data_IF_229244592867
#
_entry.id   IF_229244592867
#
_cell.length_a   1.000
_cell.length_b   1.000
_cell.length_c   1.000
_cell.angle_alpha   90.00
_cell.angle_beta   90.00
_cell.angle_gamma   90.00
#
_symmetry.space_group_name_H-M   'P 1'
#
loop_
_entity.id
_entity.type
_entity.pdbx_description
1 polymer ?
#
# COMPACT_ATOMS: atom_id res chain seq x y z
N UNK A 1 20.60 -10.56 6.43
CA UNK A 1 19.46 -10.81 5.02
C UNK A 1 20.38 -11.48 4.51
N UNK A 2 19.69 -12.52 4.00
CA UNK A 2 21.34 -13.56 3.53
C UNK A 2 21.71 -13.88 2.06
N UNK A 3 22.89 -13.32 1.81
CA UNK A 3 22.93 -13.97 0.31
C UNK A 3 21.68 -14.06 -0.85
N UNK A 4 21.27 -15.15 -0.27
CA UNK A 4 19.95 -16.14 -0.49
C UNK A 4 18.87 -15.28 -1.31
N UNK A 5 18.33 -14.03 -0.45
CA UNK A 5 17.47 -13.25 -0.95
C UNK A 5 17.92 -12.38 -2.26
N UNK A 6 19.23 -11.79 -2.51
CA UNK A 6 19.42 -11.16 -3.58
C UNK A 6 19.71 -12.86 -4.79
N UNK A 7 19.70 -13.87 -4.51
CA UNK A 7 19.89 -14.86 -5.80
C UNK A 7 18.93 -15.70 -5.70
N UNK A 8 17.80 -15.14 -5.27
CA UNK A 8 16.74 -16.27 -5.89
C UNK A 8 16.10 -16.31 -7.09
N UNK A 9 15.85 -17.71 -7.37
CA UNK A 9 15.50 -18.43 -8.43
C UNK A 9 14.26 -17.42 -9.35
N UNK A 10 13.58 -16.74 -8.44
CA UNK A 10 12.17 -16.41 -9.27
C UNK A 10 12.56 -14.79 -9.03
N UNK A 11 12.93 -14.21 -9.75
CA UNK A 11 13.22 -12.30 -9.93
C UNK A 11 11.91 -11.62 -9.99
N UNK A 12 10.85 -12.00 -10.09
CA UNK A 12 9.17 -11.92 -10.21
C UNK A 12 8.90 -11.42 -8.68
N UNK A 13 9.13 -12.86 -8.06
CA UNK A 13 8.90 -12.74 -6.79
C UNK A 13 9.85 -12.57 -5.80
N UNK A 14 11.24 -11.87 -5.91
CA UNK A 14 11.93 -11.03 -5.26
C UNK A 14 11.39 -9.78 -5.30
N UNK A 15 11.62 -9.44 -6.98
CA UNK A 15 11.03 -7.80 -6.65
C UNK A 15 9.63 -7.50 -6.16
N UNK A 16 8.23 -8.35 -6.09
CA UNK A 16 7.45 -8.39 -5.48
C UNK A 16 7.73 -8.28 -4.28
N UNK A 17 8.07 -8.88 -3.58
CA UNK A 17 8.85 -8.73 -2.05
C UNK A 17 9.57 -7.53 -2.05
N UNK A 18 10.25 -7.14 -2.57
CA UNK A 18 11.14 -5.79 -2.60
C UNK A 18 9.92 -4.42 -2.42
N UNK A 19 9.10 -4.46 -3.52
CA UNK A 19 7.79 -3.22 -3.82
C UNK A 19 6.67 -3.71 -2.65
N UNK A 20 6.03 -4.62 -2.23
CA UNK A 20 5.14 -4.87 -1.02
C UNK A 20 5.70 -4.84 0.14
N UNK A 21 6.99 -5.27 0.82
CA UNK A 21 7.92 -4.51 1.81
C UNK A 21 7.75 -3.08 1.79
N UNK A 22 8.37 -2.19 0.86
CA UNK A 22 8.16 -0.83 0.78
C UNK A 22 7.44 -0.43 1.18
N UNK A 23 6.09 -1.03 0.41
CA UNK A 23 4.43 -0.01 0.17
C UNK A 23 3.93 -0.25 1.58
N UNK A 24 4.30 -1.45 2.79
CA UNK A 24 3.47 -1.83 3.47
C UNK A 24 4.48 -0.73 4.38
N UNK A 25 5.71 -0.08 4.54
CA UNK A 25 6.41 0.66 5.60
C UNK A 25 5.88 1.82 5.16
N UNK A 26 5.31 2.17 4.09
CA UNK A 26 4.58 3.45 3.06
C UNK A 26 3.51 3.40 3.42
N UNK A 27 2.48 2.11 4.20
CA UNK A 27 1.17 2.80 4.55
C UNK A 27 1.67 2.74 6.01
N UNK A 28 2.32 1.88 6.61
CA UNK A 28 2.27 2.16 8.41
C UNK A 28 2.73 3.32 9.00
N UNK A 29 3.79 3.94 8.41
CA UNK A 29 4.48 5.21 8.73
C UNK A 29 3.30 6.17 8.64
N UNK A 30 2.79 6.76 7.87
CA UNK A 30 1.59 7.68 7.79
C UNK A 30 0.51 7.29 9.10
N UNK A 31 -0.13 5.51 8.40
CA UNK A 31 -1.26 6.03 9.51
C UNK A 31 -1.25 5.41 11.20
N UNK A 32 0.54 5.46 11.57
CA UNK A 32 0.63 5.21 13.10
C UNK A 32 1.04 7.05 12.82
N UNK A 33 2.06 7.68 12.38
CA UNK A 33 1.96 9.02 12.58
C UNK A 33 0.72 9.98 12.63
N UNK A 34 -0.34 9.55 12.14
CA UNK A 34 -1.64 9.94 11.95
C UNK A 34 -2.59 10.44 12.99
N UNK A 35 -2.46 8.51 13.45
CA UNK A 35 -3.13 8.37 14.48
C UNK A 35 -2.34 9.15 16.04
N UNK A 36 -1.41 9.30 16.12
CA UNK A 36 -0.42 9.34 17.14
C UNK A 36 -0.35 10.56 17.47
N UNK A 37 0.31 11.63 15.80
CA UNK A 37 1.20 12.93 16.00
C UNK A 37 0.02 13.06 15.09
N UNK A 38 -1.61 13.59 14.92
CA UNK A 38 -1.87 13.63 13.64
C UNK A 38 -1.49 15.55 13.53
N UNK A 39 -0.68 16.06 14.32
CA UNK A 39 -0.40 17.41 13.79
C UNK A 39 0.85 17.60 12.79
N UNK A 40 1.58 16.60 12.90
CA UNK A 40 2.79 16.24 12.09
C UNK A 40 1.99 15.91 10.31
N UNK A 41 0.98 14.96 10.53
CA UNK A 41 0.48 14.70 9.08
C UNK A 41 0.15 15.90 8.25
N UNK A 42 -0.84 16.58 9.34
CA UNK A 42 -1.46 17.58 8.79
C UNK A 42 -0.53 18.42 7.92
N UNK A 43 0.51 18.89 8.70
CA UNK A 43 1.85 19.56 8.45
C UNK A 43 2.41 19.58 7.27
N UNK A 44 2.63 18.41 7.26
CA UNK A 44 3.24 17.65 6.64
C UNK A 44 2.13 17.39 4.84
N UNK A 45 0.90 16.96 4.83
CA UNK A 45 0.39 17.53 4.39
C UNK A 45 -0.03 18.84 3.54
N UNK A 46 -0.02 19.78 4.97
CA UNK A 46 -0.15 21.85 3.91
C UNK A 46 1.52 21.58 3.43
N UNK A 47 2.59 21.55 3.89
CA UNK A 47 3.86 22.09 3.30
C UNK A 47 3.76 20.83 1.75
N UNK A 48 3.27 19.98 1.61
CA UNK A 48 2.82 19.13 0.03
C UNK A 48 2.18 20.59 -0.97
N UNK A 49 0.75 20.81 -0.21
CA UNK A 49 0.16 22.01 -0.65
C UNK A 49 1.25 22.82 -1.08
N UNK A 50 1.92 23.61 -0.37
CA UNK A 50 2.46 24.93 -0.86
C UNK A 50 3.68 24.23 -1.85
N UNK A 51 4.11 23.09 -1.64
CA UNK A 51 5.16 23.05 -2.98
C UNK A 51 4.02 22.42 -4.03
N UNK A 52 3.17 22.06 -3.97
CA UNK A 52 2.22 21.92 -5.46
C UNK A 52 1.54 23.30 -6.14
N UNK A 53 1.79 24.53 -4.77
CA UNK A 53 1.47 25.73 -5.33
C UNK A 53 -0.01 26.21 -4.81
N UNK A 54 -0.43 25.81 -3.32
CA UNK A 54 -1.66 26.06 -3.07
C UNK A 54 -1.51 25.71 -1.14
N UNK A 55 -1.79 26.61 -0.70
CA UNK A 55 -1.59 26.22 0.99
C UNK A 55 -3.22 26.23 2.06
N UNK A 56 -3.29 24.42 1.80
CA UNK A 56 -4.43 23.90 2.37
C UNK A 56 -4.90 24.47 3.77
N UNK A 57 -5.90 24.98 3.83
CA UNK A 57 -6.59 25.96 5.02
C UNK A 57 -7.48 25.05 5.96
N UNK A 58 -7.53 23.71 5.94
CA UNK A 58 -8.44 22.78 6.70
C UNK A 58 -7.21 22.15 7.86
N UNK A 59 -7.76 22.24 8.93
CA UNK A 59 -6.96 21.29 10.19
C UNK A 59 -8.02 20.02 10.10
N UNK A 60 -7.32 19.27 10.95
CA UNK A 60 -8.27 17.59 11.32
C UNK A 60 -8.44 17.82 12.62
N UNK A 61 -10.05 17.67 13.21
CA UNK A 61 -10.53 18.39 14.47
C UNK A 61 -10.96 16.90 14.69
N UNK A 62 -11.49 15.76 13.75
CA UNK A 62 -12.10 14.56 14.09
C UNK A 62 -11.29 13.51 14.55
N UNK A 63 -11.34 13.02 15.74
CA UNK A 63 -11.06 11.48 16.48
C UNK A 63 -11.60 10.94 15.52
N UNK A 64 -12.77 10.66 15.31
CA UNK A 64 -13.36 9.48 14.58
C UNK A 64 -12.72 9.24 13.48
N UNK A 65 -12.98 10.38 12.27
CA UNK A 65 -12.23 10.45 10.97
C UNK A 65 -10.73 9.82 10.64
N UNK A 66 -10.31 10.67 12.10
CA UNK A 66 -9.09 9.86 12.53
C UNK A 66 -8.47 8.74 12.45
N UNK A 67 -9.58 8.28 13.47
CA UNK A 67 -9.18 6.47 13.55
C UNK A 67 -9.18 5.75 12.60
N UNK A 68 -10.77 6.35 12.01
CA UNK A 68 -11.18 5.43 10.79
C UNK A 68 -10.08 5.47 9.59
N UNK A 69 -9.35 6.56 9.23
CA UNK A 69 -8.61 6.73 8.25
C UNK A 69 -6.97 5.91 8.79
N UNK A 70 -6.60 6.21 9.99
CA UNK A 70 -5.51 5.66 10.52
C UNK A 70 -5.55 4.03 9.91
N UNK A 71 -7.07 3.81 10.37
CA UNK A 71 -7.21 1.88 10.47
C UNK A 71 -7.16 1.47 8.69
N UNK A 72 -7.91 2.19 8.01
CA UNK A 72 -7.73 1.73 6.61
C UNK A 72 -6.46 2.51 5.89
N UNK A 73 -5.41 2.86 6.55
CA UNK A 73 -4.42 2.67 5.68
C UNK A 73 -3.26 1.77 6.31
N UNK A 74 -3.52 1.66 7.53
CA UNK A 74 -2.92 0.55 8.11
C UNK A 74 -3.25 -1.04 7.67
N UNK A 75 -4.42 -1.06 7.37
CA UNK A 75 -5.10 -2.50 6.58
C UNK A 75 -3.94 -2.33 5.27
N UNK A 76 -3.74 -1.77 4.39
CA UNK A 76 -3.45 -1.59 3.19
C UNK A 76 -1.71 -2.17 3.91
N UNK A 77 -1.13 -1.66 4.50
CA UNK A 77 0.03 -1.87 5.03
C UNK A 77 -0.08 -3.44 5.13
N UNK A 78 -1.00 -3.71 6.01
CA UNK A 78 -1.21 -5.37 6.34
C UNK A 78 -1.03 -6.15 5.13
N UNK A 79 -2.14 -5.66 4.40
CA UNK A 79 -2.29 -6.75 2.97
C UNK A 79 -1.15 -6.69 2.52
N UNK A 80 -0.61 -5.96 2.52
CA UNK A 80 0.96 -6.05 1.61
C UNK A 80 1.73 -6.71 2.51
N UNK A 81 2.15 -7.18 4.11
CA UNK A 81 3.12 -7.97 4.05
C UNK A 81 1.79 -9.62 3.59
N UNK A 82 0.84 -9.55 4.25
CA UNK A 82 0.43 -10.87 4.34
C UNK A 82 0.92 -11.42 2.34
N UNK A 83 0.57 -10.66 1.63
CA UNK A 83 0.72 -11.12 -0.12
C UNK A 83 2.56 -11.06 -0.07
N UNK A 84 3.08 -10.49 0.71
CA UNK A 84 4.33 -10.73 1.16
C UNK A 84 5.26 -12.08 1.12
N UNK A 85 4.28 -12.40 2.62
CA UNK A 85 4.05 -13.52 3.13
C UNK A 85 3.91 -14.55 2.22
N UNK A 86 3.04 -14.62 1.82
CA UNK A 86 2.39 -15.84 0.81
C UNK A 86 1.59 -15.16 -0.61
N UNK A 87 2.16 -15.29 -1.43
CA UNK A 87 0.91 -14.78 -2.74
C UNK A 87 0.49 -15.56 -3.51
N UNK A 88 0.55 -17.02 -3.12
CA UNK A 88 -0.63 -18.05 -3.59
C UNK A 88 -1.33 -18.07 -2.77
N UNK A 89 -1.22 -17.71 -1.61
CA UNK A 89 -2.54 -18.15 -0.39
C UNK A 89 -3.06 -16.58 0.07
N UNK A 90 -2.19 -15.31 -0.42
CA UNK A 90 -3.16 -14.23 0.19
C UNK A 90 -3.40 -13.65 -1.50
N UNK A 91 -3.40 -14.22 -2.38
CA UNK A 91 -3.57 -13.36 -3.70
C UNK A 91 -5.17 -13.22 -3.62
N UNK A 92 -6.31 -13.72 -3.53
CA UNK A 92 -7.28 -13.04 -3.22
C UNK A 92 -7.40 -11.97 -2.21
N UNK A 93 -6.55 -11.21 -1.63
CA UNK A 93 -6.65 -10.05 -1.34
C UNK A 93 -6.46 -8.84 -2.20
N UNK A 94 -5.63 -8.99 -3.06
CA UNK A 94 -5.07 -8.50 -3.95
C UNK A 94 -6.38 -7.28 -4.62
N UNK A 95 -7.77 -8.05 -5.12
CA UNK A 95 -8.48 -7.23 -5.30
C UNK A 95 -9.11 -6.26 -4.19
N UNK A 96 -9.22 -7.07 -2.96
CA UNK A 96 -9.33 -5.79 -2.01
C UNK A 96 -8.94 -4.54 -1.72
N UNK A 97 -7.26 -4.75 -1.60
CA UNK A 97 -6.56 -3.65 -1.93
C UNK A 97 -7.07 -2.68 -2.88
N UNK A 98 -6.90 -3.27 -4.31
CA UNK A 98 -7.65 -2.63 -5.01
C UNK A 98 -8.07 -1.68 -5.44
N UNK A 99 -9.38 -2.29 -4.89
CA UNK A 99 -10.75 -1.70 -4.64
C UNK A 99 -10.69 -0.98 -3.20
N UNK A 100 -9.91 -0.86 -2.55
CA UNK A 100 -9.83 -0.03 -1.38
C UNK A 100 -8.95 1.55 -1.42
N UNK A 101 -7.87 0.91 -2.38
CA UNK A 101 -6.83 2.06 -2.61
C UNK A 101 -7.21 3.01 -4.23
N UNK A 102 -8.04 2.35 -4.87
CA UNK A 102 -8.49 2.57 -5.76
C UNK A 102 -9.58 3.53 -5.76
N UNK A 103 -10.59 3.31 -4.82
CA UNK A 103 -11.34 3.97 -4.38
C UNK A 103 -10.87 5.40 -3.80
N UNK A 104 -10.70 5.21 -2.88
CA UNK A 104 -9.55 6.29 -2.57
C UNK A 104 -8.66 7.37 -3.46
N UNK A 105 -8.18 7.01 -4.35
CA UNK A 105 -7.54 6.99 -5.52
C UNK A 105 -8.80 8.79 -5.99
N UNK A 106 -9.97 7.71 -6.67
CA UNK A 106 -11.24 8.48 -6.79
C UNK A 106 -11.61 9.16 -6.28
N UNK A 107 -11.83 9.31 -4.94
CA UNK A 107 -12.52 9.78 -4.20
C UNK A 107 -11.34 10.92 -4.20
N UNK A 108 -9.93 11.07 -4.37
CA UNK A 108 -9.75 12.64 -4.52
C UNK A 108 -9.07 13.29 -5.90
N UNK A 109 -9.83 12.16 -6.53
CA UNK A 109 -9.90 13.31 -7.85
C UNK A 109 -11.44 13.65 -8.23
N UNK A 110 -12.18 13.15 -7.59
CA UNK A 110 -13.59 13.77 -7.24
C UNK A 110 -13.25 14.93 -6.55
N UNK A 111 -13.00 15.24 -5.07
CA UNK A 111 -12.63 16.56 -4.22
C UNK A 111 -11.91 17.03 -5.22
N UNK A 112 -10.85 17.03 -5.92
CA UNK A 112 -10.34 17.77 -6.47
C UNK A 112 -11.19 18.61 -7.95
N UNK A 113 -12.11 17.71 -8.36
CA UNK A 113 -12.85 18.82 -9.30
C UNK A 113 -13.87 19.18 -9.47
N UNK A 114 -14.84 18.88 -8.46
CA UNK A 114 -15.76 19.09 -7.81
C UNK A 114 -16.19 19.99 -6.90
N UNK A 115 -15.11 19.67 -5.55
CA UNK A 115 -15.20 20.03 -4.28
C UNK A 115 -14.48 21.43 -3.80
N UNK A 116 -12.76 20.59 -3.70
CA UNK A 116 -11.99 21.37 -3.41
C UNK A 116 -10.69 21.42 -4.23
N UNK A 117 -10.67 22.80 -5.28
CA UNK A 117 -9.53 21.96 -6.53
C UNK A 117 -8.38 22.61 -5.60
N UNK A 118 -8.15 22.25 -4.73
CA UNK A 118 -6.32 22.11 -4.37
C UNK A 118 -5.63 21.10 -5.30
N UNK A 119 -4.21 21.63 -5.39
CA UNK A 119 -3.76 20.26 -5.95
C UNK A 119 -3.19 19.04 -5.55
N UNK A 120 -3.25 19.29 -4.16
CA UNK A 120 -2.82 19.07 -3.29
C UNK A 120 -3.57 16.82 -3.35
N UNK A 121 -4.74 17.26 -3.95
CA UNK A 121 -6.00 16.22 -3.79
C UNK A 121 -5.67 15.72 -4.81
N UNK A 122 -5.36 16.04 -6.62
CA UNK A 122 -4.69 16.01 -7.90
C UNK A 122 -3.30 14.77 -7.65
N UNK A 123 -2.52 15.39 -6.71
CA UNK A 123 -1.14 14.58 -6.69
C UNK A 123 -1.71 13.55 -5.81
N UNK A 124 -2.35 13.38 -4.51
CA UNK A 124 -3.35 11.95 -4.03
C UNK A 124 -3.08 11.12 -4.93
N UNK A 125 -4.40 11.54 -5.82
CA UNK A 125 -5.32 10.52 -6.43
C UNK A 125 -3.88 10.05 -7.48
N UNK A 126 -2.65 11.22 -8.25
CA UNK A 126 -1.63 10.05 -8.81
C UNK A 126 -0.71 9.19 -8.05
N UNK A 127 -0.30 9.94 -6.75
CA UNK A 127 0.02 9.00 -5.96
C UNK A 127 -0.43 7.77 -5.45
N UNK A 128 -1.81 7.78 -5.16
CA UNK A 128 -2.57 6.52 -4.75
C UNK A 128 -2.82 5.58 -6.12
N UNK A 129 -2.93 6.52 -7.00
CA UNK A 129 -2.81 5.32 -8.13
C UNK A 129 -1.77 4.94 -8.55
N UNK A 130 -0.74 5.23 -8.81
CA UNK A 130 0.45 4.87 -9.06
C UNK A 130 0.73 3.37 -8.09
N UNK A 131 0.46 3.52 -6.85
CA UNK A 131 0.39 2.72 -5.52
C UNK A 131 -0.55 1.29 -5.80
N UNK A 132 -1.62 1.86 -6.24
CA UNK A 132 -2.51 0.75 -6.63
C UNK A 132 -1.57 0.13 -8.14
N UNK A 133 -1.40 0.25 -9.75
CA UNK A 133 -0.52 -0.36 -10.07
C UNK A 133 0.84 -1.21 -10.23
N UNK A 134 1.38 -0.81 -9.13
CA UNK A 134 2.54 -1.03 -8.43
C UNK A 134 2.28 -2.45 -7.77
N UNK A 135 1.04 -2.25 -6.69
CA UNK A 135 0.71 -3.61 -6.14
C UNK A 135 -0.16 -4.53 -7.20
N UNK A 136 -0.95 -4.16 -7.74
CA UNK A 136 -1.70 -4.95 -9.46
C UNK A 136 -0.23 -5.52 -9.73
N UNK A 137 0.51 -5.03 -10.24
CA UNK A 137 1.29 -5.66 -11.43
C UNK A 137 2.12 -6.54 -10.80
N UNK A 138 3.09 -6.14 -9.79
CA UNK A 138 4.18 -6.67 -9.12
C UNK A 138 3.37 -7.81 -8.22
N UNK A 139 2.44 -8.03 -7.73
CA UNK A 139 1.76 -9.17 -7.22
C UNK A 139 0.58 -9.96 -8.17
N UNK A 140 0.62 -9.61 -9.27
CA UNK A 140 -0.04 -10.53 -10.31
C UNK A 140 1.00 -11.25 -11.17
N UNK A 141 2.10 -10.08 -11.48
CA UNK A 141 3.17 -11.09 -12.06
C UNK A 141 3.99 -11.87 -10.96
N UNK A 142 4.59 -12.07 -10.04
CA UNK A 142 5.18 -12.76 -8.77
C UNK A 142 3.98 -14.52 -8.99
N UNK A 143 2.53 -13.85 -8.74
CA UNK A 143 1.56 -14.82 -8.76
C UNK A 143 1.45 -15.97 -9.84
N UNK A 144 1.67 -15.69 -11.16
CA UNK A 144 1.97 -16.26 -12.26
C UNK A 144 2.77 -16.78 -12.50
N UNK A 145 3.66 -15.95 -12.13
CA UNK A 145 5.26 -16.80 -12.48
C UNK A 145 5.97 -18.13 -11.06
N UNK A 146 4.87 -17.82 -10.05
CA UNK A 146 5.48 -19.15 -9.12
C UNK A 146 4.20 -19.96 -10.01
N UNK A 147 2.90 -19.66 -10.59
CA UNK A 147 2.58 -21.11 -10.81
C UNK A 147 2.92 -21.80 -12.45
N UNK A 148 3.48 -21.04 -13.01
CA UNK A 148 4.14 -21.19 -14.29
C UNK A 148 5.47 -22.56 -14.08
N UNK A 149 6.36 -21.67 -12.65
CA UNK A 149 7.99 -22.96 -12.00
C UNK A 149 7.22 -23.54 -11.35
N UNK A 150 7.72 -24.51 -11.41
CA UNK A 150 7.58 -25.86 -10.92
C UNK A 150 8.02 -26.19 -9.58
N UNK A 151 9.51 -25.84 -9.08
CA UNK A 151 10.07 -25.68 -8.47
C UNK A 151 9.43 -24.96 -6.95
N UNK A 152 8.33 -25.61 -6.29
CA UNK A 152 7.80 -24.69 -5.35
C UNK A 152 8.02 -24.78 -3.55
N UNK A 153 8.76 -25.57 -3.26
CA UNK A 153 9.31 -25.84 -1.87
C UNK A 153 10.56 -24.82 -1.23
N UNK A 154 11.30 -23.91 -1.74
CA UNK A 154 12.25 -23.04 -1.45
C UNK A 154 12.22 -21.81 -1.74
N UNK A 155 11.04 -21.14 -2.01
CA UNK A 155 10.70 -20.15 -2.25
C UNK A 155 9.76 -18.69 -1.22
N UNK A 156 8.50 -19.94 -0.91
CA UNK A 156 7.86 -19.44 0.07
C UNK A 156 8.01 -20.26 1.09
N UNK A 157 8.58 -19.54 2.36
CA UNK A 157 8.75 -19.93 3.85
C UNK A 157 7.40 -20.63 4.27
N UNK A 158 7.60 -22.12 4.92
CA UNK A 158 6.22 -22.72 5.32
C UNK A 158 6.14 -22.06 6.71
N UNK A 159 4.71 -21.41 5.84
CA UNK A 159 3.92 -20.56 7.55
C UNK A 159 3.58 -21.50 8.52
N UNK A 160 4.32 -21.32 9.94
CA UNK A 160 3.85 -22.44 10.78
C UNK A 160 2.32 -22.70 10.72
N UNK A 161 1.75 -22.49 10.22
CA UNK A 161 0.54 -23.21 10.34
C UNK A 161 0.00 -24.82 9.44
N UNK A 162 0.86 -25.71 10.38
CA UNK A 162 0.97 -27.33 9.41
C UNK A 162 -0.52 -27.16 9.26
N UNK A 163 -0.99 -27.79 7.70
CA UNK A 163 -2.55 -28.17 7.29
C UNK A 163 -2.37 -29.70 8.52
N UNK A 164 -3.62 -29.41 9.57
CA UNK A 164 -4.02 -30.55 10.06
C UNK A 164 -5.13 -31.02 8.84
N UNK A 165 -4.26 -32.26 8.86
CA UNK A 165 -4.59 -33.58 8.19
C UNK A 165 -6.16 -33.25 7.15
#
# INVERSE_FOLDING_TARGET
MSRDFWNQPNRSYRNMQIVLGLLAIHYFIPALSYFFAPQIAVEEFKRMGEILGASYPLTEESHLWRVLAAGNVFTLGFLCLLMQLNIRRFYPVLPVFVVLKGFSSLGYLYVFLFTLRYPVFFGVFLWDGCNVLLVWYFARRAYHALLAGGEETKLVPPLFFREAS
#
